data_IF_105038645428
#
_entry.id   IF_105038645428
#
_cell.length_a   1.000
_cell.length_b   1.000
_cell.length_c   1.000
_cell.angle_alpha   90.00
_cell.angle_beta   90.00
_cell.angle_gamma   90.00
#
_symmetry.space_group_name_H-M   'P 1'
#
loop_
_entity.id
_entity.type
_entity.pdbx_description
1 polymer ?
#
# COMPACT_ATOMS: atom_id res chain seq x y z
N UNK A 1 14.01 3.01 -51.15
CA UNK A 1 14.93 3.37 -49.85
C UNK A 1 14.30 4.41 -49.55
N UNK A 2 13.27 3.85 -48.05
CA UNK A 2 12.21 5.23 -47.67
C UNK A 2 12.14 4.62 -46.15
N UNK A 3 12.57 5.36 -45.36
CA UNK A 3 13.24 5.61 -44.22
C UNK A 3 11.89 5.47 -43.13
N UNK A 4 11.69 4.35 -42.51
CA UNK A 4 10.81 4.31 -41.32
C UNK A 4 11.16 5.05 -40.58
N UNK A 5 10.80 6.06 -40.16
CA UNK A 5 11.20 7.15 -38.93
C UNK A 5 10.17 6.52 -37.19
N UNK A 6 10.80 5.73 -36.62
CA UNK A 6 10.14 5.25 -35.71
C UNK A 6 10.37 6.38 -34.51
N UNK A 7 9.04 7.19 -34.37
CA UNK A 7 9.11 7.84 -33.04
C UNK A 7 8.74 6.92 -31.86
N UNK A 8 9.89 7.42 -30.54
CA UNK A 8 9.67 6.61 -29.67
C UNK A 8 9.22 8.16 -28.99
N UNK A 9 8.18 7.95 -28.22
CA UNK A 9 7.65 8.65 -27.33
C UNK A 9 8.09 8.03 -26.04
N UNK A 10 8.75 8.45 -25.22
CA UNK A 10 9.73 8.33 -24.31
C UNK A 10 8.28 8.82 -23.16
N UNK A 11 7.70 7.70 -22.43
CA UNK A 11 6.44 8.00 -22.00
C UNK A 11 7.14 8.69 -20.44
N UNK A 12 6.58 9.72 -20.03
CA UNK A 12 6.91 9.99 -18.99
C UNK A 12 6.52 9.37 -17.71
N UNK A 13 7.23 9.14 -16.13
CA UNK A 13 6.99 7.85 -15.75
C UNK A 13 6.03 9.04 -14.25
N UNK A 14 4.91 8.54 -14.81
CA UNK A 14 3.51 8.59 -13.65
C UNK A 14 4.04 8.54 -12.16
N UNK A 15 3.50 9.38 -11.24
CA UNK A 15 3.68 9.54 -9.67
C UNK A 15 3.16 7.74 -9.64
N UNK A 16 3.89 7.02 -8.71
CA UNK A 16 3.40 5.85 -8.36
C UNK A 16 3.47 5.71 -6.55
N UNK A 17 2.26 5.39 -6.11
CA UNK A 17 1.63 5.00 -5.09
C UNK A 17 2.70 4.46 -4.04
N UNK A 18 2.82 4.86 -3.23
CA UNK A 18 3.37 4.02 -2.07
C UNK A 18 3.20 2.58 -1.64
N UNK A 19 4.67 1.53 -2.35
CA UNK A 19 4.23 0.33 -2.75
C UNK A 19 4.70 -0.41 -0.96
N UNK A 20 3.81 -1.65 -0.23
CA UNK A 20 4.40 -2.49 0.74
C UNK A 20 4.47 -3.62 0.59
N UNK A 21 5.88 -4.36 1.33
CA UNK A 21 6.13 -5.79 0.99
C UNK A 21 4.71 -6.88 1.87
N UNK A 22 4.47 -5.79 3.07
CA UNK A 22 3.64 -6.74 3.94
C UNK A 22 2.53 -6.10 3.91
N UNK A 23 2.07 -5.76 3.02
CA UNK A 23 0.06 -5.53 2.29
C UNK A 23 -0.59 -6.17 3.17
N UNK A 24 -0.60 -7.14 3.75
CA UNK A 24 -0.99 -8.58 4.12
C UNK A 24 -1.61 -7.79 6.00
N UNK A 25 -0.84 -6.82 6.11
CA UNK A 25 -0.82 -6.95 7.68
C UNK A 25 -1.66 -5.27 7.47
N UNK A 26 -1.55 -4.57 6.89
CA UNK A 26 -1.92 -3.31 5.94
C UNK A 26 -3.16 -2.64 5.40
N UNK A 27 -3.75 -3.98 4.95
CA UNK A 27 -4.88 -4.40 3.87
C UNK A 27 -5.92 -3.07 3.71
N UNK A 28 -6.01 -2.22 5.17
CA UNK A 28 -6.99 -0.58 4.88
C UNK A 28 -6.60 0.20 4.04
N UNK A 29 -5.17 0.09 3.96
CA UNK A 29 -4.25 1.48 2.79
C UNK A 29 -4.52 0.97 1.47
N UNK A 30 -4.79 -0.35 1.08
CA UNK A 30 -5.47 -0.30 -0.80
C UNK A 30 -6.81 -0.78 -0.50
N UNK A 31 -6.92 -0.55 0.47
CA UNK A 31 -8.61 -1.34 0.31
C UNK A 31 -9.64 -1.27 1.62
N UNK A 32 -10.30 0.05 1.26
CA UNK A 32 -11.44 0.73 2.88
C UNK A 32 -12.43 -0.27 3.06
N UNK A 33 -12.44 -0.83 2.24
CA UNK A 33 -13.70 -2.31 2.59
C UNK A 33 -12.82 -3.22 3.68
N UNK A 34 -11.90 -3.61 3.83
CA UNK A 34 -11.12 -3.93 4.96
C UNK A 34 -11.12 -3.67 6.29
N UNK A 35 -11.58 -2.20 6.42
CA UNK A 35 -11.68 -1.30 7.87
C UNK A 35 -12.53 -2.72 8.43
N UNK A 36 -12.54 -2.19 9.83
CA UNK A 36 -12.63 -2.86 11.03
C UNK A 36 -13.17 -4.86 10.57
N UNK A 37 -12.59 -5.43 10.06
CA UNK A 37 -13.01 -6.75 9.69
C UNK A 37 -12.32 -7.25 10.77
N UNK A 38 -11.32 -6.92 11.49
CA UNK A 38 -10.39 -7.81 12.64
C UNK A 38 -11.71 -6.84 13.57
N UNK A 39 -11.97 -8.34 14.41
CA UNK A 39 -13.02 -8.04 15.54
C UNK A 39 -12.34 -7.56 16.80
N UNK A 40 -11.15 -6.54 16.88
CA UNK A 40 -10.63 -5.63 17.79
C UNK A 40 -10.71 -4.33 17.12
N UNK A 41 -10.09 -3.03 18.26
CA UNK A 41 -9.55 -2.07 17.54
C UNK A 41 -7.48 -2.58 17.09
N UNK A 42 -7.86 -2.35 16.10
CA UNK A 42 -6.42 -2.26 15.71
C UNK A 42 -5.32 -1.57 15.25
N UNK A 43 -4.33 -1.19 15.61
CA UNK A 43 -3.20 0.10 15.05
C UNK A 43 -2.49 -0.62 14.73
N UNK A 44 -2.10 0.25 13.72
CA UNK A 44 -0.80 -0.12 12.71
C UNK A 44 0.01 1.15 12.52
N UNK A 45 1.57 0.63 12.62
CA UNK A 45 2.71 1.37 12.19
C UNK A 45 3.26 0.89 11.40
N UNK A 46 4.05 1.41 10.32
CA UNK A 46 5.15 0.82 9.65
C UNK A 46 5.57 1.99 8.45
N UNK A 47 7.30 1.61 8.90
CA UNK A 47 8.04 2.37 8.36
C UNK A 47 8.93 1.53 7.01
N UNK A 48 9.17 2.10 6.26
CA UNK A 48 10.10 1.50 4.66
C UNK A 48 10.94 2.94 4.35
N UNK A 49 12.09 1.97 4.36
CA UNK A 49 13.47 2.76 3.79
C UNK A 49 13.70 1.91 2.45
N UNK A 50 12.98 2.31 1.14
CA UNK A 50 13.65 1.91 -0.37
C UNK A 50 15.02 1.84 -0.42
N UNK A 51 15.36 1.21 -1.15
CA UNK A 51 16.72 1.55 -1.61
C UNK A 51 17.51 2.15 -1.03
N UNK A 52 17.96 1.43 -0.53
CA UNK A 52 18.66 2.15 0.88
C UNK A 52 20.50 2.23 0.15
N UNK A 53 21.29 3.09 0.38
CA UNK A 53 22.53 3.63 -0.44
C UNK A 53 21.75 5.16 -1.53
N UNK A 54 20.92 4.82 -2.18
CA UNK A 54 20.76 6.06 -3.19
C UNK A 54 20.26 7.27 -2.52
N UNK A 55 20.50 8.43 -3.19
CA UNK A 55 20.14 9.51 -1.83
C UNK A 55 18.86 9.77 -2.79
N UNK A 56 18.01 10.52 -1.59
CA UNK A 56 16.77 10.93 -2.05
C UNK A 56 15.81 9.51 -2.37
N UNK A 57 15.91 8.16 -1.99
CA UNK A 57 15.49 7.11 -2.09
C UNK A 57 14.05 6.99 -1.54
N UNK A 58 12.78 6.69 -1.45
CA UNK A 58 11.73 6.76 -0.52
C UNK A 58 11.81 6.06 0.25
N UNK A 59 11.27 7.08 1.40
CA UNK A 59 10.94 7.02 3.04
C UNK A 59 9.12 6.62 2.84
N UNK A 60 8.82 6.00 3.71
CA UNK A 60 7.25 6.04 3.91
C UNK A 60 6.67 5.38 5.17
N UNK A 61 6.40 6.66 5.40
CA UNK A 61 6.03 5.98 7.21
C UNK A 61 4.41 5.97 7.04
N UNK A 62 3.54 4.94 7.65
CA UNK A 62 2.14 4.76 7.85
C UNK A 62 1.80 4.56 9.23
N UNK A 63 0.08 5.06 9.54
CA UNK A 63 -0.19 4.68 10.69
C UNK A 63 -2.01 4.51 10.62
N UNK A 64 -1.74 3.38 10.89
CA UNK A 64 -3.69 3.10 10.15
C UNK A 64 -4.16 2.96 11.97
N UNK A 65 -5.34 3.31 11.75
CA UNK A 65 -6.08 2.81 13.57
C UNK A 65 -7.20 2.47 12.86
N UNK A 66 -8.27 1.40 13.33
CA UNK A 66 -9.24 0.76 12.76
C UNK A 66 -10.27 0.13 13.48
N UNK A 67 -11.27 -0.22 13.67
CA UNK A 67 -12.83 -0.69 14.38
C UNK A 67 -13.55 -1.17 13.72
N UNK A 68 -14.60 -2.35 14.49
CA UNK A 68 -15.63 -2.50 14.11
C UNK A 68 -16.29 -1.75 14.65
N UNK A 69 -17.35 -1.03 14.75
CA UNK A 69 -18.33 -0.19 15.66
C UNK A 69 -19.92 -0.60 15.33
N UNK A 70 -20.60 -1.36 16.39
CA UNK A 70 -21.41 -2.22 16.40
C UNK A 70 -21.02 -3.49 15.66
N UNK A 71 -22.23 -3.81 15.08
CA UNK A 71 -22.77 -5.19 14.26
C UNK A 71 -22.03 -5.75 13.20
N UNK A 72 -21.95 -4.58 12.08
CA UNK A 72 -22.14 -4.26 10.40
C UNK A 72 -21.34 -3.31 10.02
N UNK A 73 -20.58 -2.03 10.87
CA UNK A 73 -19.59 -0.84 10.73
C UNK A 73 -18.46 -1.06 11.03
N UNK A 74 -17.07 -0.98 10.32
CA UNK A 74 -15.85 -0.64 10.45
C UNK A 74 -15.65 1.09 10.10
N UNK A 75 -14.84 1.44 11.46
CA UNK A 75 -14.01 2.86 11.18
C UNK A 75 -12.90 2.92 11.15
N UNK A 76 -12.09 3.50 10.47
CA UNK A 76 -10.85 3.87 10.77
C UNK A 76 -10.03 5.20 10.05
N UNK A 77 -9.21 5.55 10.33
CA UNK A 77 -7.79 6.56 9.90
C UNK A 77 -7.21 5.83 9.42
N UNK A 78 -6.36 6.51 8.35
CA UNK A 78 -4.84 5.86 7.68
C UNK A 78 -4.54 7.43 7.53
N UNK A 79 -3.04 7.65 7.82
CA UNK A 79 -2.32 8.66 7.89
C UNK A 79 -0.71 7.81 6.87
N UNK A 80 -0.26 8.39 5.75
CA UNK A 80 0.85 8.11 5.15
C UNK A 80 1.24 9.19 4.88
N UNK A 81 2.72 8.73 4.79
CA UNK A 81 3.71 10.37 4.56
C UNK A 81 4.92 9.65 3.70
N UNK A 82 4.66 10.01 2.68
CA UNK A 82 5.86 9.27 1.76
C UNK A 82 6.71 10.40 1.18
N UNK A 83 8.07 10.11 1.42
CA UNK A 83 9.12 11.31 0.81
C UNK A 83 9.97 10.29 -0.06
N UNK A 84 9.94 11.03 -1.21
CA UNK A 84 10.97 10.94 -2.72
C UNK A 84 12.01 11.90 -3.20
N UNK A 85 13.05 11.76 -3.14
CA UNK A 85 13.48 12.79 -3.29
C UNK A 85 13.65 14.18 -3.17
N UNK A 86 13.11 15.21 -3.71
CA UNK A 86 12.64 16.55 -3.35
C UNK A 86 10.90 16.79 -3.16
N UNK A 87 10.12 15.67 -3.52
CA UNK A 87 8.52 15.34 -2.76
C UNK A 87 8.60 14.69 -1.80
N UNK A 88 7.45 15.34 -0.58
CA UNK A 88 6.97 15.01 0.40
C UNK A 88 5.64 15.18 0.27
N UNK A 89 5.02 13.82 0.59
CA UNK A 89 3.34 14.09 0.19
C UNK A 89 2.80 13.26 1.51
N UNK A 90 2.00 13.78 1.76
CA UNK A 90 1.29 13.39 3.31
C UNK A 90 -0.41 13.33 2.91
N UNK A 91 -1.09 11.84 2.74
CA UNK A 91 -2.22 11.51 2.79
C UNK A 91 -2.67 11.30 3.91
N UNK A 92 -4.15 12.05 4.47
CA UNK A 92 -5.14 11.49 5.69
C UNK A 92 -6.31 11.29 4.96
N UNK A 93 -6.96 9.82 5.30
CA UNK A 93 -8.10 9.29 5.01
C UNK A 93 -8.99 9.01 6.17
N UNK A 94 -10.26 9.34 6.13
CA UNK A 94 -11.05 8.56 7.24
C UNK A 94 -11.34 7.46 5.97
N UNK A 95 -12.09 6.35 6.63
CA UNK A 95 -12.67 5.18 6.09
C UNK A 95 -13.63 4.43 6.55
N UNK A 96 -14.77 4.25 5.80
CA UNK A 96 -16.28 3.49 6.31
C UNK A 96 -16.44 2.56 5.61
N UNK A 97 -16.73 0.87 6.21
CA UNK A 97 -16.99 -0.13 6.06
C UNK A 97 -18.54 -0.73 6.44
N UNK A 98 -19.46 -1.26 5.46
CA UNK A 98 -20.29 -1.80 5.80
C UNK A 98 -20.79 -3.39 5.40
N UNK A 99 -20.43 -4.27 6.85
CA UNK A 99 -20.09 -5.82 6.36
C UNK A 99 -21.58 -6.22 6.72
N UNK A 100 -21.77 -7.03 4.76
CA UNK A 100 -22.97 -7.60 4.63
C UNK A 100 -22.82 -9.29 5.04
N UNK A 101 -23.39 -10.31 5.92
CA UNK A 101 -23.69 -11.12 5.75
C UNK A 101 -24.02 -11.96 4.45
N UNK A 102 -23.11 -12.63 4.06
CA UNK A 102 -24.03 -13.34 2.90
C UNK A 102 -24.50 -14.62 3.47
N UNK A 103 -23.79 -15.27 4.64
CA UNK A 103 -24.07 -16.70 5.06
C UNK A 103 -23.28 -17.27 5.70
N UNK A 104 -23.82 -18.26 6.39
CA UNK A 104 -22.92 -18.18 7.69
C UNK A 104 -21.17 -18.28 7.61
N UNK A 105 -20.62 -17.68 8.31
CA UNK A 105 -19.38 -17.49 8.31
C UNK A 105 -18.56 -16.91 7.06
N UNK A 106 -19.58 -16.37 6.12
CA UNK A 106 -19.32 -15.70 4.52
C UNK A 106 -19.55 -13.81 5.16
N UNK A 107 -18.72 -13.30 5.02
CA UNK A 107 -18.87 -11.49 4.35
C UNK A 107 -18.72 -10.69 3.71
N UNK A 108 -19.09 -10.02 2.83
CA UNK A 108 -19.37 -8.98 1.81
C UNK A 108 -19.21 -7.72 2.52
N UNK A 109 -17.91 -7.05 2.70
CA UNK A 109 -17.40 -5.88 3.38
C UNK A 109 -17.51 -4.75 2.12
N UNK A 110 -18.30 -4.08 2.14
CA UNK A 110 -18.10 -2.44 0.84
C UNK A 110 -17.64 -1.11 2.04
N UNK A 111 -16.80 -0.65 1.14
CA UNK A 111 -16.15 0.41 1.83
C UNK A 111 -16.00 1.79 0.96
N UNK A 112 -15.86 3.03 1.90
CA UNK A 112 -15.58 3.95 1.30
C UNK A 112 -14.51 4.64 1.88
N UNK A 113 -13.39 5.64 1.58
CA UNK A 113 -12.72 6.50 2.15
C UNK A 113 -12.74 7.67 1.61
N UNK A 114 -12.43 8.34 2.05
CA UNK A 114 -12.29 10.12 1.89
C UNK A 114 -10.81 10.54 2.71
N UNK A 115 -10.54 11.82 1.89
CA UNK A 115 -9.72 12.30 2.70
C UNK A 115 -9.08 13.59 1.85
N UNK A 116 -7.84 13.62 2.41
CA UNK A 116 -6.63 14.35 1.57
C UNK A 116 -5.45 14.26 1.33
N UNK A 117 -4.62 14.87 0.15
CA UNK A 117 -3.10 14.19 -0.10
C UNK A 117 -2.66 15.82 0.32
N UNK A 118 -1.83 16.14 0.74
CA UNK A 118 -0.68 17.24 0.85
C UNK A 118 0.76 17.78 0.36
N UNK A 119 0.49 18.18 -1.06
CA UNK A 119 1.77 17.42 -1.48
C UNK A 119 3.00 18.35 -1.26
N UNK A 120 3.87 18.39 -1.09
CA UNK A 120 5.03 19.85 -1.08
C UNK A 120 6.36 18.99 -1.82
N UNK A 121 6.64 20.40 -2.85
CA UNK A 121 8.18 20.01 -3.64
C UNK A 121 8.66 20.97 -3.42
N UNK A 122 10.42 20.58 -3.29
CA UNK A 122 11.30 21.93 -3.01
C UNK A 122 12.20 21.51 -3.93
N UNK A 123 11.89 22.18 -4.91
CA UNK A 123 12.94 22.45 -6.16
C UNK A 123 14.56 23.16 -6.06
N UNK A 124 14.45 23.47 -4.61
CA UNK A 124 16.01 24.04 -4.19
C UNK A 124 16.71 22.63 -3.58
N UNK A 125 15.88 21.58 -3.94
CA UNK A 125 16.71 20.11 -3.57
C UNK A 125 17.22 19.49 -4.99
N UNK A 126 16.67 19.88 -6.15
CA UNK A 126 16.78 19.48 -7.38
C UNK A 126 18.57 19.75 -7.77
N UNK A 127 19.62 20.05 -7.33
CA UNK A 127 20.03 21.04 -7.76
C UNK A 127 21.98 20.17 -7.97
N UNK A 128 21.27 18.86 -8.64
CA UNK A 128 22.57 18.21 -8.57
C UNK A 128 22.91 18.13 -10.25
N UNK A 129 22.47 18.96 -11.13
CA UNK A 129 23.52 18.80 -12.61
C UNK A 129 22.54 18.73 -13.57
N UNK A 130 20.80 18.77 -12.98
CA UNK A 130 20.01 18.71 -14.24
C UNK A 130 19.06 19.95 -14.49
N UNK A 131 18.90 20.79 -13.92
CA UNK A 131 18.91 22.30 -13.75
C UNK A 131 19.44 23.25 -14.47
N UNK A 132 17.96 23.63 -15.09
CA UNK A 132 18.41 24.74 -16.19
C UNK A 132 18.01 26.35 -15.80
N UNK A 133 18.56 27.15 -15.56
CA UNK A 133 18.75 27.87 -14.42
C UNK A 133 17.40 29.16 -14.98
N UNK A 134 16.76 28.75 -16.25
CA UNK A 134 16.09 29.42 -17.33
C UNK A 134 14.44 28.84 -17.23
N UNK A 135 14.24 27.61 -16.71
CA UNK A 135 12.68 26.64 -16.49
C UNK A 135 12.32 27.79 -15.70
N UNK A 136 11.46 28.62 -15.74
CA UNK A 136 10.31 29.11 -15.11
C UNK A 136 9.58 28.89 -13.79
N UNK A 137 9.23 27.37 -14.33
CA UNK A 137 8.41 26.10 -13.79
C UNK A 137 9.28 25.79 -12.78
N UNK A 138 10.87 25.69 -12.35
CA UNK A 138 11.56 24.85 -11.25
C UNK A 138 11.79 25.96 -10.39
N UNK A 139 11.47 27.39 -10.47
CA UNK A 139 11.60 28.74 -9.81
C UNK A 139 10.75 28.55 -8.36
N UNK A 140 10.06 28.35 -8.28
CA UNK A 140 8.99 28.13 -6.84
C UNK A 140 8.81 26.74 -6.34
N UNK A 141 8.49 26.86 -5.11
CA UNK A 141 8.41 25.23 -4.38
C UNK A 141 6.71 25.52 -4.73
N UNK A 142 6.70 24.16 -4.40
CA UNK A 142 4.74 23.56 -3.90
C UNK A 142 5.23 23.64 -2.73
N UNK A 143 4.16 23.99 -1.86
CA UNK A 143 4.02 23.86 -0.71
C UNK A 143 2.55 23.55 -0.30
N UNK A 144 2.67 22.67 0.31
CA UNK A 144 1.17 22.53 1.19
C UNK A 144 -0.20 21.84 0.07
N UNK A 145 -0.01 21.83 -1.26
CA UNK A 145 -0.94 21.36 -2.01
C UNK A 145 -1.68 20.63 -1.46
N UNK A 146 -3.02 21.01 -1.17
CA UNK A 146 -4.21 20.22 -0.77
C UNK A 146 -5.23 19.63 -2.20
N UNK A 147 -4.99 18.28 -2.20
CA UNK A 147 -5.63 17.65 -3.44
C UNK A 147 -6.92 16.82 -2.37
N UNK A 148 -7.85 16.59 -3.16
CA UNK A 148 -9.31 15.67 -2.38
C UNK A 148 -8.65 14.43 -3.00
N UNK A 149 -9.35 13.56 -1.66
CA UNK A 149 -8.91 11.78 -2.36
C UNK A 149 -10.38 11.42 -1.82
N UNK A 150 -10.75 10.35 -2.57
CA UNK A 150 -12.16 9.59 -2.75
C UNK A 150 -11.81 8.00 -2.91
N UNK A 151 -11.96 6.98 -2.38
CA UNK A 151 -12.10 5.98 -2.73
C UNK A 151 -12.80 4.77 -2.52
N UNK A 152 -13.23 3.67 -3.09
CA UNK A 152 -14.21 2.37 -3.07
C UNK A 152 -13.42 1.70 -2.78
N UNK A 153 -14.10 0.33 -1.70
CA UNK A 153 -13.39 -0.84 -2.18
C UNK A 153 -14.94 -1.97 -2.11
N UNK A 154 -14.62 -3.15 -2.24
CA UNK A 154 -15.34 -4.73 -1.74
C UNK A 154 -14.22 -5.47 -1.23
N UNK A 155 -14.66 -6.40 -0.10
CA UNK A 155 -13.83 -6.91 0.49
C UNK A 155 -14.70 -8.46 1.00
N UNK A 156 -14.53 -9.35 0.35
CA UNK A 156 -15.02 -10.76 0.50
C UNK A 156 -14.49 -11.23 1.24
N UNK A 157 -14.49 -12.08 2.76
CA UNK A 157 -13.99 -12.84 3.59
C UNK A 157 -14.50 -14.13 4.11
N UNK A 158 -13.79 -15.02 4.57
CA UNK A 158 -14.22 -16.20 5.24
C UNK A 158 -13.80 -16.21 6.64
N UNK A 159 -13.62 -17.49 7.20
CA UNK A 159 -12.59 -17.96 8.15
C UNK A 159 -11.48 -18.08 7.42
N UNK A 160 -11.21 -18.12 6.41
CA UNK A 160 -9.84 -18.93 5.22
C UNK A 160 -9.05 -18.19 4.29
N UNK A 161 -10.84 -17.79 3.34
CA UNK A 161 -10.55 -17.20 2.06
C UNK A 161 -10.72 -15.52 2.62
N UNK A 162 -9.92 -14.89 1.72
CA UNK A 162 -10.31 -13.59 1.12
C UNK A 162 -10.35 -13.29 -0.01
N UNK A 163 -10.98 -11.83 -0.62
CA UNK A 163 -10.52 -11.37 -2.06
C UNK A 163 -10.97 -9.91 -2.14
N UNK A 164 -10.66 -9.18 -2.71
CA UNK A 164 -10.98 -7.48 -2.42
C UNK A 164 -10.61 -6.92 -3.62
N UNK A 165 -11.47 -5.79 -4.55
CA UNK A 165 -11.09 -4.85 -5.39
C UNK A 165 -11.34 -3.82 -4.71
N UNK A 166 -10.47 -3.03 -5.58
CA UNK A 166 -10.28 -1.45 -4.77
C UNK A 166 -10.24 -0.74 -5.11
N UNK A 167 -10.08 0.95 -5.05
CA UNK A 167 -9.42 2.21 -5.73
C UNK A 167 -9.42 2.67 -4.32
N UNK A 168 -8.66 3.08 -3.76
CA UNK A 168 -8.26 4.09 -3.11
C UNK A 168 -8.42 5.45 -3.19
N UNK A 169 -8.04 5.95 -4.62
CA UNK A 169 -8.39 7.12 -4.95
C UNK A 169 -8.98 6.86 -6.59
N UNK A 170 -10.08 7.49 -6.42
CA UNK A 170 -10.68 8.04 -7.63
C UNK A 170 -10.44 8.92 -8.26
N UNK A 171 -10.25 10.18 -7.84
CA UNK A 171 -9.74 11.27 -8.36
C UNK A 171 -9.02 11.53 -9.28
N UNK A 172 -8.78 12.56 -10.48
CA UNK A 172 -8.21 12.31 -11.27
C UNK A 172 -7.27 13.81 -10.68
N UNK A 173 -6.18 13.94 -10.20
CA UNK A 173 -6.08 15.41 -10.00
C UNK A 173 -4.73 15.54 -11.12
N UNK A 174 -5.12 16.82 -11.81
CA UNK A 174 -4.67 17.13 -12.90
C UNK A 174 -3.52 18.27 -12.28
N UNK A 175 -2.08 17.99 -12.57
CA UNK A 175 -0.87 19.03 -12.02
C UNK A 175 -1.07 19.52 -13.52
N UNK A 176 -1.11 21.10 -14.07
CA UNK A 176 -0.70 21.89 -14.77
C UNK A 176 -2.33 22.53 -15.67
N UNK A 177 -1.81 23.99 -16.03
CA UNK A 177 -2.76 24.74 -16.77
C UNK A 177 -2.15 24.94 -17.58
N UNK A 178 -3.27 25.16 -19.25
CA UNK A 178 -3.03 25.26 -20.29
C UNK A 178 -2.12 25.43 -21.33
N UNK A 179 -0.72 25.92 -20.77
CA UNK A 179 -0.15 26.36 -21.80
C UNK A 179 1.41 25.16 -21.92
N UNK A 180 1.49 23.84 -21.38
CA UNK A 180 2.85 23.15 -20.98
C UNK A 180 2.16 21.68 -21.39
N UNK A 181 3.06 21.01 -23.05
CA UNK A 181 2.64 19.90 -22.77
C UNK A 181 3.26 18.56 -22.28
N UNK A 182 2.89 18.38 -20.59
CA UNK A 182 3.56 17.51 -19.89
C UNK A 182 2.29 17.65 -18.77
N UNK A 183 1.17 17.37 -18.58
CA UNK A 183 -0.10 17.03 -17.78
C UNK A 183 0.30 15.65 -16.85
N UNK A 184 1.29 16.14 -15.65
CA UNK A 184 1.59 15.06 -14.51
C UNK A 184 -0.08 14.99 -14.10
N UNK A 185 -0.90 13.82 -14.32
CA UNK A 185 -2.30 13.58 -13.62
C UNK A 185 -2.16 12.39 -13.08
N UNK A 186 -2.52 12.65 -11.59
CA UNK A 186 -2.56 11.39 -11.03
C UNK A 186 -3.70 10.30 -11.11
N UNK A 187 -3.85 9.07 -11.34
CA UNK A 187 -4.60 8.09 -12.71
C UNK A 187 -5.23 7.37 -11.10
N UNK A 188 -6.16 6.50 -11.79
CA UNK A 188 -7.00 5.64 -11.41
C UNK A 188 -5.80 4.43 -11.18
N UNK A 189 -6.24 3.68 -9.48
CA UNK A 189 -5.11 2.66 -9.48
C UNK A 189 -6.61 1.89 -9.05
N UNK A 190 -6.46 1.00 -10.04
CA UNK A 190 -7.37 -0.66 -9.58
C UNK A 190 -6.46 -1.69 -8.38
N UNK A 191 -6.77 -1.84 -7.57
CA UNK A 191 -5.81 -2.96 -6.45
C UNK A 191 -7.35 -4.50 -6.38
N UNK A 192 -6.52 -5.80 -7.06
CA UNK A 192 -7.33 -6.88 -6.97
C UNK A 192 -6.36 -7.69 -5.40
N UNK A 193 -6.93 -7.72 -4.70
CA UNK A 193 -6.04 -8.99 -3.81
C UNK A 193 -6.69 -9.99 -3.29
N UNK A 194 -6.27 -11.36 -3.15
CA UNK A 194 -6.94 -12.17 -2.79
C UNK A 194 -5.94 -13.48 -1.70
N UNK A 195 -6.19 -14.23 -0.89
CA UNK A 195 -5.15 -15.27 -0.53
C UNK A 195 -6.31 -15.90 0.47
N UNK A 196 -5.51 -17.24 1.04
CA UNK A 196 -6.31 -18.42 1.26
C UNK A 196 -5.36 -19.06 2.35
N UNK A 197 -5.98 -19.41 3.95
CA UNK A 197 -4.92 -20.04 4.90
C UNK A 197 -5.48 -21.39 4.94
N UNK A 198 -4.16 -22.45 4.63
CA UNK A 198 -4.38 -23.64 4.55
C UNK A 198 -3.81 -24.05 6.20
N UNK A 199 -4.42 -24.82 6.64
CA UNK A 199 -4.15 -25.20 7.96
C UNK A 199 -3.57 -26.73 7.53
N UNK A 200 -2.25 -26.47 7.53
CA UNK A 200 -0.75 -27.61 6.58
C UNK A 200 -0.97 -29.01 8.12
N UNK A 201 -1.30 -28.24 9.37
CA UNK A 201 -1.14 -29.13 10.35
C UNK A 201 -1.56 -28.30 11.25
N UNK A 202 -1.47 -28.96 12.98
CA UNK A 202 -2.09 -27.88 14.21
C UNK A 202 -1.36 -26.82 14.73
N UNK A 203 -0.01 -26.89 14.58
CA UNK A 203 0.81 -25.71 14.54
C UNK A 203 1.11 -25.26 13.33
N UNK A 204 0.75 -25.26 11.66
CA UNK A 204 1.34 -24.81 10.80
C UNK A 204 0.29 -24.81 9.72
N UNK A 205 0.29 -22.64 9.77
CA UNK A 205 -0.31 -22.33 8.60
C UNK A 205 0.18 -22.08 7.44
N UNK A 206 -0.37 -22.28 5.99
CA UNK A 206 0.29 -21.17 4.93
C UNK A 206 -0.24 -20.74 4.88
N UNK A 207 -0.28 -19.16 4.12
CA UNK A 207 -1.18 -18.41 3.69
C UNK A 207 -0.45 -17.63 2.17
N UNK A 208 -1.04 -18.59 1.33
CA UNK A 208 -0.63 -17.64 -0.31
C UNK A 208 -1.49 -16.63 -0.17
N UNK A 209 -0.93 -15.73 -0.85
CA UNK A 209 -1.35 -14.53 -1.06
C UNK A 209 -1.09 -13.61 -2.29
N UNK A 210 -2.02 -12.98 -3.18
CA UNK A 210 -1.81 -12.44 -4.79
C UNK A 210 -2.29 -10.79 -4.59
N UNK A 211 -1.55 -9.83 -4.76
CA UNK A 211 -1.60 -8.27 -4.98
C UNK A 211 -1.67 -8.10 -6.79
N UNK A 212 -2.78 -7.87 -7.03
CA UNK A 212 -2.55 -7.18 -8.42
C UNK A 212 -2.69 -5.45 -8.94
N UNK A 213 -2.18 -4.90 -9.04
CA UNK A 213 -2.32 -3.47 -9.18
C UNK A 213 -1.72 -2.74 -10.67
N UNK A 214 -3.49 -2.39 -11.34
CA UNK A 214 -3.28 -2.05 -12.72
C UNK A 214 -3.60 -0.58 -12.44
N UNK A 215 -2.87 0.36 -13.29
CA UNK A 215 -3.22 1.44 -13.92
C UNK A 215 -3.17 1.90 -14.84
N UNK A 216 -3.71 3.12 -15.79
CA UNK A 216 -3.91 3.20 -17.42
C UNK A 216 -2.18 3.48 -17.47
N UNK A 217 -2.33 2.93 -18.70
CA UNK A 217 -0.76 3.43 -19.24
C UNK A 217 0.80 3.45 -18.47
N UNK A 218 0.59 2.48 -17.33
CA UNK A 218 1.70 1.68 -16.86
C UNK A 218 1.73 -0.04 -16.84
N UNK A 219 2.25 -0.41 -16.88
CA UNK A 219 2.90 -1.99 -17.15
C UNK A 219 1.92 -2.22 -15.55
N UNK A 220 1.42 -3.44 -15.65
CA UNK A 220 0.69 -4.33 -14.78
C UNK A 220 1.60 -4.71 -13.65
N UNK A 221 1.37 -4.64 -12.23
CA UNK A 221 1.85 -4.72 -11.27
C UNK A 221 1.82 -6.13 -10.21
N UNK A 222 2.26 -7.20 -10.37
CA UNK A 222 2.14 -8.62 -9.69
C UNK A 222 2.70 -8.83 -8.57
N UNK A 223 2.20 -9.12 -7.34
CA UNK A 223 2.31 -9.41 -6.14
C UNK A 223 2.25 -10.86 -5.54
N UNK A 224 3.15 -11.84 -5.37
CA UNK A 224 2.57 -13.47 -4.83
C UNK A 224 3.13 -13.23 -3.87
N UNK A 225 3.14 -14.17 -2.97
CA UNK A 225 3.53 -14.22 -1.25
C UNK A 225 2.80 -15.29 -0.84
N UNK A 226 4.02 -15.94 0.00
CA UNK A 226 3.61 -17.23 0.49
C UNK A 226 3.75 -16.88 1.91
N UNK A 227 3.00 -17.05 2.97
CA UNK A 227 3.57 -16.81 4.40
C UNK A 227 3.46 -18.23 5.19
N UNK A 228 4.01 -18.91 6.33
CA UNK A 228 3.85 -19.86 7.16
C UNK A 228 3.98 -19.61 8.36
N UNK A 229 2.53 -19.55 9.11
CA UNK A 229 2.68 -19.30 10.57
C UNK A 229 2.56 -20.55 10.78
N UNK A 230 3.85 -20.67 12.00
CA UNK A 230 3.99 -21.73 13.42
C UNK A 230 3.23 -21.41 14.67
N UNK A 231 2.85 -22.66 15.12
CA UNK A 231 2.34 -22.08 16.40
C UNK A 231 1.65 -20.74 17.23
N UNK A 232 0.34 -20.16 15.98
CA UNK A 232 0.47 -18.96 16.44
C UNK A 232 1.69 -17.97 16.90
N UNK A 233 2.94 -17.92 16.92
CA UNK A 233 3.55 -16.84 16.93
C UNK A 233 4.46 -16.22 15.99
N UNK A 234 5.07 -16.99 15.19
CA UNK A 234 6.15 -17.01 14.60
C UNK A 234 5.74 -17.08 12.89
N UNK A 235 5.55 -16.18 12.40
CA UNK A 235 5.63 -15.64 10.64
C UNK A 235 6.86 -15.92 10.08
N UNK A 236 7.03 -16.86 9.00
CA UNK A 236 8.13 -16.64 8.03
C UNK A 236 7.44 -16.32 6.72
N UNK A 237 7.67 -15.72 5.63
CA UNK A 237 7.25 -15.40 4.45
C UNK A 237 8.11 -15.09 3.13
N UNK A 238 8.15 -15.53 2.24
CA UNK A 238 8.75 -14.83 0.51
C UNK A 238 8.04 -14.10 -0.14
N UNK A 239 7.92 -13.35 -1.14
CA UNK A 239 7.29 -12.54 -2.07
C UNK A 239 7.86 -12.32 -3.19
N UNK A 240 7.54 -12.66 -4.21
CA UNK A 240 7.89 -12.27 -5.29
C UNK A 240 7.12 -10.96 -6.32
N UNK A 241 7.75 -9.88 -6.23
CA UNK A 241 7.35 -8.82 -7.18
C UNK A 241 7.56 -9.08 -8.44
N UNK A 242 6.76 -9.00 -9.57
CA UNK A 242 6.58 -9.22 -10.87
C UNK A 242 7.53 -7.93 -11.38
N UNK A 243 9.10 -8.21 -11.97
CA UNK A 243 9.84 -7.01 -12.38
C UNK A 243 10.20 -6.01 -11.66
N UNK A 244 10.23 -6.33 -10.36
CA UNK A 244 10.94 -5.36 -9.32
C UNK A 244 11.39 -6.17 -8.25
N UNK A 245 11.25 -7.31 -7.43
CA UNK A 245 11.59 -7.42 -6.62
C UNK A 245 11.55 -9.06 -5.69
N UNK A 246 12.26 -9.72 -4.97
CA UNK A 246 12.45 -11.08 -4.19
C UNK A 246 12.05 -10.68 -2.90
N UNK A 247 11.50 -11.03 -1.66
CA UNK A 247 10.95 -10.40 -0.31
C UNK A 247 11.27 -11.17 0.26
N UNK A 248 12.06 -11.12 1.11
CA UNK A 248 12.16 -12.00 2.52
C UNK A 248 11.29 -11.46 3.99
N UNK A 249 10.25 -12.07 4.73
CA UNK A 249 9.75 -11.87 5.71
C UNK A 249 9.76 -12.39 7.01
N UNK A 250 9.37 -11.93 8.02
CA UNK A 250 9.38 -12.17 9.48
C UNK A 250 9.01 -11.66 9.92
N UNK A 251 7.85 -12.47 10.94
CA UNK A 251 6.91 -11.67 12.23
C UNK A 251 6.53 -12.49 13.42
N UNK A 252 6.48 -11.62 14.59
CA UNK A 252 6.67 -12.58 15.61
C UNK A 252 5.22 -12.25 16.43
N UNK A 253 4.58 -12.94 16.68
CA UNK A 253 3.35 -12.40 17.93
C UNK A 253 4.05 -12.39 18.88
N UNK A 254 4.59 -11.31 19.66
CA UNK A 254 4.94 -11.38 21.18
C UNK A 254 4.39 -11.45 22.43
N UNK A 255 2.73 -10.90 21.69
CA UNK A 255 1.91 -11.19 22.69
C UNK A 255 0.52 -11.26 21.89
N UNK A 256 -0.65 -12.18 23.03
CA UNK A 256 -2.27 -11.65 21.83
C UNK A 256 -2.63 -10.66 20.99
N UNK A 257 -1.40 -9.45 22.03
CA UNK A 257 -2.63 -8.08 21.31
C UNK A 257 -1.52 -7.33 20.71
N UNK A 258 -0.01 -7.86 20.66
CA UNK A 258 0.99 -7.31 19.95
C UNK A 258 2.17 -8.26 18.79
N UNK A 259 2.23 -7.31 17.73
CA UNK A 259 3.14 -8.35 16.51
C UNK A 259 3.71 -7.18 16.03
N UNK A 260 5.04 -7.80 16.16
CA UNK A 260 6.19 -7.34 15.02
C UNK A 260 6.60 -7.51 13.50
N UNK A 261 6.74 -6.72 12.81
CA UNK A 261 7.28 -7.88 11.40
C UNK A 261 8.45 -6.92 11.01
N UNK A 262 9.04 -7.78 9.87
CA UNK A 262 10.13 -7.37 9.11
C UNK A 262 10.43 -7.51 8.16
N UNK A 263 10.39 -6.99 7.11
CA UNK A 263 11.10 -7.73 5.38
C UNK A 263 12.36 -6.81 4.83
N UNK A 264 12.37 -7.62 3.77
CA UNK A 264 13.87 -7.70 3.16
C UNK A 264 13.30 -7.43 2.25
N UNK A 265 13.52 -6.47 1.02
CA UNK A 265 13.66 -6.56 -0.15
C UNK A 265 14.47 -6.58 -1.35
N UNK A 266 14.98 -7.47 -1.99
CA UNK A 266 16.17 -7.78 -2.75
C UNK A 266 15.37 -7.38 -4.40
N UNK A 267 16.06 -6.09 -4.75
CA UNK A 267 15.29 -5.74 -6.11
C UNK A 267 16.40 -6.56 -6.91
N UNK A 268 15.20 -7.05 -7.98
CA UNK A 268 15.37 -8.01 -9.50
C UNK A 268 15.99 -7.20 -10.28
N UNK A 269 16.12 -5.84 -10.60
CA UNK A 269 15.94 -4.99 -11.89
C UNK A 269 17.51 -4.32 -11.64
N UNK A 270 17.55 -3.57 -12.89
CA UNK A 270 19.34 -2.89 -13.05
C UNK A 270 19.50 -2.03 -11.67
N UNK A 271 18.61 -1.61 -11.08
CA UNK A 271 18.61 -0.36 -9.67
C UNK A 271 19.46 -1.58 -8.72
N UNK A 272 19.08 -2.99 -8.70
CA UNK A 272 19.72 -3.97 -7.48
C UNK A 272 21.46 -3.35 -7.69
N UNK A 273 22.17 -2.91 -8.65
CA UNK A 273 23.73 -2.55 -8.99
C UNK A 273 23.80 -1.38 -8.12
N UNK A 274 22.63 -0.19 -7.51
CA UNK A 274 23.22 0.54 -6.83
C UNK A 274 22.70 1.59 -5.59
N UNK A 275 22.06 -0.08 -5.19
CA UNK A 275 21.37 0.04 -4.25
C UNK A 275 21.02 -1.45 -3.07
N UNK A 276 21.50 -1.67 -1.86
CA UNK A 276 21.51 -2.53 -1.08
C UNK A 276 20.08 -3.09 -0.55
N UNK A 277 19.40 -3.24 -1.28
CA UNK A 277 18.07 -3.46 -0.84
C UNK A 277 16.43 -2.09 -0.12
N UNK A 278 15.69 -2.80 0.37
CA UNK A 278 14.41 -2.06 0.67
C UNK A 278 14.06 -2.94 2.62
N UNK A 279 14.03 -1.98 3.40
CA UNK A 279 13.73 -2.41 4.28
C UNK A 279 12.27 -2.04 5.00
N UNK A 280 11.41 -2.91 6.03
CA UNK A 280 10.17 -2.79 5.93
C UNK A 280 9.96 -3.05 7.32
N UNK A 281 9.26 -2.19 8.62
CA UNK A 281 9.05 -2.81 9.71
C UNK A 281 7.65 -2.12 9.82
N UNK A 282 7.02 -3.44 10.74
CA UNK A 282 5.48 -2.93 11.13
C UNK A 282 5.38 -3.21 12.59
N UNK A 283 4.64 -2.49 13.25
CA UNK A 283 3.92 -2.67 14.59
C UNK A 283 2.38 -2.59 14.34
N UNK A 284 2.11 -4.05 14.94
CA UNK A 284 0.90 -4.04 15.11
C UNK A 284 -0.18 -4.04 16.58
N UNK A 285 -1.14 -3.50 16.78
CA UNK A 285 -1.53 -3.39 18.18
C UNK A 285 -2.94 -3.69 18.24
N UNK A 286 -3.19 -4.78 18.91
CA UNK A 286 -4.54 -5.24 18.87
C UNK A 286 -5.47 -5.16 20.22
N UNK A 287 -6.09 -4.15 20.24
CA UNK A 287 -6.61 -3.77 21.57
C UNK A 287 -8.21 -4.20 21.56
N UNK A 288 -8.65 -4.36 23.07
CA UNK A 288 -10.14 -4.57 23.14
C UNK A 288 -10.89 -5.74 22.52
N UNK A 289 -11.06 -6.92 22.42
CA UNK A 289 -11.88 -7.30 21.98
C UNK A 289 -13.37 -6.81 21.64
N UNK A 290 -14.18 -6.34 20.42
CA UNK A 290 -15.65 -5.49 20.53
C UNK A 290 -16.53 -6.41 19.86
N UNK A 291 -16.33 -7.31 19.57
CA UNK A 291 -17.53 -8.62 19.61
C UNK A 291 -16.79 -9.83 20.33
N UNK A 292 -18.15 -10.17 20.93
CA UNK A 292 -17.91 -11.11 22.07
C UNK A 292 -17.33 -12.86 21.44
N UNK A 293 -16.83 -12.73 20.27
CA UNK A 293 -16.60 -13.64 19.86
C UNK A 293 -15.18 -14.38 20.25
N UNK A 294 -14.96 -15.13 21.10
CA UNK A 294 -13.59 -15.91 21.16
C UNK A 294 -13.06 -15.92 19.61
N UNK A 295 -12.39 -15.43 19.04
CA UNK A 295 -11.58 -15.88 17.32
C UNK A 295 -10.06 -15.95 17.80
N UNK A 296 -9.32 -16.72 17.51
CA UNK A 296 -7.91 -16.49 17.15
C UNK A 296 -7.73 -15.20 16.39
N UNK A 297 -6.31 -14.73 16.50
CA UNK A 297 -5.92 -13.51 15.63
C UNK A 297 -6.00 -13.92 14.22
N UNK A 298 -6.92 -12.64 13.22
CA UNK A 298 -7.05 -13.60 11.89
C UNK A 298 -5.82 -13.83 11.26
N UNK A 299 -5.47 -14.66 10.27
CA UNK A 299 -4.51 -14.87 9.82
C UNK A 299 -4.54 -14.13 8.33
N UNK A 300 -5.35 -13.64 8.21
CA UNK A 300 -5.54 -12.32 7.12
C UNK A 300 -6.55 -10.66 7.76
#
# INVERSE_FOLDING_TARGET
MMLLSLLTAQGSRAQQDSQYTQYMYNTMTINSAYTGTRDMLSIIGLYRNQWVGLNGAPETMNFTIHSPVGNRLGLGLSIVSDKIFISDETTVNGAISYQIPVDDGKTLSLGVNGGFNLLSVDFSKANTGAFDPNDPNLQYNIENRLSPQVGVGAYYYTKKFYAGLSSPNLLETKHYNSNVNSTASERIHLYFITGYVFDLDYFIKLKPALLVKAVSGAPLSVDVSANVLFSEKFTLGVAYRWDAAVSAMAGFQISDKFMVGYAYDWETTKLSRYNSGSHEIFLRFELFNLRKKILSPRFF
#
